data_IF_862983310714
#
_entry.id   IF_862983310714
#
_cell.length_a   1.000
_cell.length_b   1.000
_cell.length_c   1.000
_cell.angle_alpha   90.00
_cell.angle_beta   90.00
_cell.angle_gamma   90.00
#
_symmetry.space_group_name_H-M   'P 1'
#
loop_
_entity.id
_entity.type
_entity.pdbx_description
1 polymer ?
#
# COMPACT_ATOMS: atom_id res chain seq x y z
N UNK A 1 -38.72 -1.07 59.89
CA UNK A 1 -39.71 -2.78 58.88
C UNK A 1 -38.57 -3.79 58.45
N UNK A 2 -38.52 -4.74 59.64
CA UNK A 2 -37.98 -6.28 58.89
C UNK A 2 -39.56 -7.31 58.33
N UNK A 3 -39.35 -8.21 57.13
CA UNK A 3 -38.91 -9.22 57.30
C UNK A 3 -37.78 -10.33 56.45
N UNK A 4 -37.57 -10.94 57.22
CA UNK A 4 -36.97 -12.77 56.54
C UNK A 4 -36.05 -13.03 55.33
N UNK A 5 -35.02 -13.61 55.64
CA UNK A 5 -34.87 -14.95 55.62
C UNK A 5 -35.47 -16.09 54.85
N UNK A 6 -34.70 -17.05 53.84
CA UNK A 6 -34.07 -18.28 53.99
C UNK A 6 -33.36 -18.33 52.64
N UNK A 7 -32.02 -19.10 52.35
CA UNK A 7 -31.81 -20.54 53.11
C UNK A 7 -31.96 -21.41 52.18
N UNK A 8 -31.32 -22.05 51.20
CA UNK A 8 -31.39 -23.26 51.16
C UNK A 8 -30.19 -23.58 50.05
N UNK A 9 -29.34 -24.68 51.06
CA UNK A 9 -28.56 -25.72 50.49
C UNK A 9 -28.76 -27.23 49.87
N UNK A 10 -27.71 -27.74 49.58
CA UNK A 10 -27.02 -29.00 49.48
C UNK A 10 -27.68 -29.77 47.89
N UNK A 11 -27.30 -30.76 46.77
CA UNK A 11 -26.10 -31.04 47.06
C UNK A 11 -26.13 -32.31 46.25
N UNK A 12 -24.72 -32.75 45.42
CA UNK A 12 -24.07 -33.82 44.88
C UNK A 12 -24.90 -34.63 44.43
N UNK A 13 -24.37 -35.41 43.11
CA UNK A 13 -24.10 -36.36 42.86
C UNK A 13 -24.27 -37.40 41.53
N UNK A 14 -23.64 -37.21 40.55
CA UNK A 14 -23.44 -38.78 39.70
C UNK A 14 -24.71 -39.38 38.34
N UNK A 15 -24.34 -39.58 37.33
CA UNK A 15 -24.69 -40.62 36.74
C UNK A 15 -23.26 -40.26 35.33
N UNK A 16 -22.89 -41.63 35.24
CA UNK A 16 -21.93 -42.16 34.32
C UNK A 16 -23.06 -42.57 33.42
N UNK A 17 -22.86 -43.01 32.11
CA UNK A 17 -22.91 -43.81 30.74
C UNK A 17 -21.68 -43.35 29.89
N UNK A 18 -21.08 -44.80 30.24
CA UNK A 18 -19.53 -45.18 28.47
C UNK A 18 -21.10 -45.65 27.66
N UNK A 19 -20.09 -45.85 26.73
CA UNK A 19 -20.28 -46.74 25.50
C UNK A 19 -19.29 -46.42 24.58
N UNK A 20 -18.31 -47.09 24.85
CA UNK A 20 -17.04 -46.87 23.77
C UNK A 20 -17.49 -48.13 22.82
N UNK A 21 -17.35 -47.95 21.56
CA UNK A 21 -17.82 -48.88 20.05
C UNK A 21 -16.68 -48.99 18.84
N UNK A 22 -16.21 -49.52 19.27
CA UNK A 22 -14.82 -50.26 18.42
C UNK A 22 -15.63 -51.13 17.03
N UNK A 23 -14.96 -50.70 16.01
CA UNK A 23 -14.67 -51.30 15.02
C UNK A 23 -15.89 -50.91 13.99
N UNK A 24 -15.75 -51.06 12.42
CA UNK A 24 -14.57 -51.59 11.89
C UNK A 24 -14.29 -50.98 10.21
N UNK A 25 -13.57 -50.48 9.28
CA UNK A 25 -13.47 -51.06 7.81
C UNK A 25 -14.11 -49.33 7.22
N UNK A 26 -13.36 -49.47 6.15
CA UNK A 26 -13.51 -48.40 4.81
C UNK A 26 -13.79 -46.92 4.44
N UNK A 27 -12.90 -46.07 4.20
CA UNK A 27 -12.50 -45.58 2.85
C UNK A 27 -11.19 -44.89 2.97
N UNK A 28 -10.35 -45.25 2.17
CA UNK A 28 -9.18 -44.12 1.86
C UNK A 28 -10.06 -42.96 0.93
N UNK A 29 -9.34 -41.61 1.08
CA UNK A 29 -8.80 -41.61 -0.12
C UNK A 29 -7.38 -40.29 0.07
N UNK A 30 -6.74 -40.85 -0.24
CA UNK A 30 -5.21 -39.97 -0.94
C UNK A 30 -5.92 -38.82 -0.62
N UNK A 31 -5.29 -37.41 0.04
CA UNK A 31 -5.09 -36.34 -0.27
C UNK A 31 -3.70 -36.22 0.24
N UNK A 32 -2.36 -36.59 -0.52
CA UNK A 32 -1.75 -35.55 -0.56
C UNK A 32 -1.85 -34.65 -1.40
N UNK A 33 -2.36 -33.58 -1.06
CA UNK A 33 -2.97 -32.03 -1.42
C UNK A 33 -1.43 -31.74 -2.10
N UNK A 34 -1.77 -31.48 -3.23
CA UNK A 34 -0.50 -31.00 -3.92
C UNK A 34 0.31 -29.66 -3.08
N UNK A 35 1.40 -30.24 -2.86
CA UNK A 35 2.58 -29.15 -1.87
C UNK A 35 3.27 -28.84 -3.52
N UNK A 36 2.92 -27.94 -4.58
CA UNK A 36 3.78 -27.51 -5.14
C UNK A 36 5.03 -27.27 -5.02
N UNK A 37 6.38 -28.13 -5.49
CA UNK A 37 7.51 -27.96 -4.57
C UNK A 37 8.05 -26.74 -5.27
N UNK A 38 6.98 -25.32 -4.82
CA UNK A 38 7.06 -24.44 -5.88
C UNK A 38 8.04 -22.83 -4.96
N UNK A 39 9.26 -22.86 -4.52
CA UNK A 39 10.09 -22.26 -3.73
C UNK A 39 8.95 -20.74 -4.15
N UNK A 40 7.90 -20.08 -3.44
CA UNK A 40 7.77 -18.93 -2.98
C UNK A 40 8.27 -17.98 -3.38
N UNK A 41 9.89 -17.69 -3.03
CA UNK A 41 10.79 -16.82 -2.72
C UNK A 41 11.02 -16.25 -4.87
N UNK A 42 10.69 -17.49 -5.39
CA UNK A 42 11.03 -17.28 -7.03
C UNK A 42 9.82 -16.49 -7.87
N UNK A 43 8.88 -16.91 -7.36
CA UNK A 43 7.38 -16.20 -7.98
C UNK A 43 7.11 -15.07 -8.18
N UNK A 44 7.10 -14.55 -8.77
CA UNK A 44 6.47 -13.46 -9.51
C UNK A 44 5.34 -12.67 -8.26
N UNK A 45 5.26 -11.49 -7.87
CA UNK A 45 4.13 -10.63 -7.32
C UNK A 45 2.53 -11.46 -7.81
N UNK A 46 2.10 -11.20 -9.04
CA UNK A 46 1.32 -12.05 -9.28
C UNK A 46 1.19 -13.75 -8.97
N UNK A 47 2.65 -14.08 -9.69
CA UNK A 47 2.68 -16.46 -9.41
C UNK A 47 2.65 -16.11 -7.74
N UNK A 48 2.73 -15.61 -6.72
CA UNK A 48 3.13 -15.43 -5.11
C UNK A 48 1.39 -15.38 -4.89
N UNK A 49 0.70 -14.06 -5.53
CA UNK A 49 -0.75 -13.82 -4.86
C UNK A 49 -1.70 -14.81 -5.59
N UNK A 50 -1.13 -15.47 -7.09
CA UNK A 50 -2.48 -16.90 -6.88
C UNK A 50 -2.43 -18.00 -6.38
N UNK A 51 -0.63 -18.10 -6.18
CA UNK A 51 -0.30 -19.25 -4.94
C UNK A 51 -0.84 -19.39 -3.34
N UNK A 52 -1.03 -17.87 -2.95
CA UNK A 52 -1.73 -17.55 -1.72
C UNK A 52 -2.59 -17.96 -1.81
N UNK A 53 -3.49 -17.61 -2.88
CA UNK A 53 -5.20 -17.87 -3.05
C UNK A 53 -5.66 -19.22 -3.58
N UNK A 54 -4.82 -19.65 -4.14
CA UNK A 54 -5.12 -21.33 -4.28
C UNK A 54 -4.60 -22.08 -2.79
N UNK A 55 -3.55 -21.84 -1.91
CA UNK A 55 -3.73 -22.87 -0.80
C UNK A 55 -4.88 -22.35 0.15
N UNK A 56 -5.05 -20.89 0.44
CA UNK A 56 -6.22 -20.82 0.92
C UNK A 56 -7.37 -20.74 1.43
N UNK A 57 -7.81 -21.33 2.43
CA UNK A 57 -9.26 -22.09 2.94
C UNK A 57 -10.11 -20.94 3.93
N UNK A 58 -9.83 -20.12 3.92
CA UNK A 58 -10.43 -18.96 4.87
C UNK A 58 -10.90 -17.75 3.73
N UNK A 59 -11.74 -17.54 3.47
CA UNK A 59 -12.79 -16.41 2.81
C UNK A 59 -12.21 -15.07 2.67
N UNK A 60 -12.33 -14.83 4.23
CA UNK A 60 -12.07 -13.73 4.42
C UNK A 60 -10.49 -12.82 4.27
N UNK A 61 -9.62 -14.14 3.95
CA UNK A 61 -7.85 -13.86 3.72
C UNK A 61 -8.29 -13.32 2.29
N UNK A 62 -8.75 -14.43 1.33
CA UNK A 62 -9.08 -14.41 0.18
C UNK A 62 -9.79 -13.02 -0.08
N UNK A 63 -10.87 -12.88 0.11
CA UNK A 63 -11.33 -11.23 0.18
C UNK A 63 -10.63 -9.96 0.34
N UNK A 64 -9.58 -10.22 1.93
CA UNK A 64 -7.96 -9.22 1.61
C UNK A 64 -7.32 -9.25 0.86
N UNK A 65 -6.54 -10.36 0.28
CA UNK A 65 -5.77 -10.63 -0.62
C UNK A 65 -6.19 -9.55 -1.92
N UNK A 66 -7.36 -10.19 -1.94
CA UNK A 66 -8.43 -9.12 -3.35
C UNK A 66 -8.02 -8.01 -3.00
N UNK A 67 -8.46 -7.39 -2.32
CA UNK A 67 -8.75 -6.19 -1.71
C UNK A 67 -6.94 -5.28 -1.83
N UNK A 68 -6.49 -6.18 -1.32
CA UNK A 68 -4.62 -5.83 -1.21
C UNK A 68 -4.00 -5.60 -2.45
N UNK A 69 -4.45 -7.15 -3.52
CA UNK A 69 -4.21 -6.76 -4.78
C UNK A 69 -4.62 -5.36 -5.45
N UNK A 70 -5.53 -5.23 -5.65
CA UNK A 70 -6.04 -4.08 -5.52
C UNK A 70 -5.37 -2.57 -5.41
N UNK A 71 -5.40 -2.66 -4.24
CA UNK A 71 -4.48 -1.60 -3.36
C UNK A 71 -3.07 -0.98 -3.85
N UNK A 72 -2.37 -2.49 -3.60
CA UNK A 72 -1.06 -2.47 -4.38
C UNK A 72 -0.91 -2.13 -5.43
N UNK A 73 -1.44 -2.22 -6.35
CA UNK A 73 -1.39 -2.41 -8.00
C UNK A 73 -1.27 -0.88 -8.71
N UNK A 74 -2.17 -0.20 -8.25
CA UNK A 74 -2.45 1.06 -8.05
C UNK A 74 -1.48 2.21 -7.23
N UNK A 75 -1.92 2.49 -5.90
CA UNK A 75 -1.93 3.56 -5.18
C UNK A 75 -0.58 3.28 -4.46
N UNK A 76 -0.11 1.91 -4.27
CA UNK A 76 1.33 1.97 -3.09
C UNK A 76 2.64 2.22 -4.29
N UNK A 77 2.16 1.68 -5.59
CA UNK A 77 2.98 2.14 -6.46
C UNK A 77 3.40 3.69 -6.94
N UNK A 78 2.27 4.70 -7.47
CA UNK A 78 1.96 6.09 -7.58
C UNK A 78 2.72 6.42 -6.61
N UNK A 79 2.08 6.24 -5.01
CA UNK A 79 2.71 6.93 -3.98
C UNK A 79 4.54 6.72 -3.53
N UNK A 80 4.83 5.52 -3.97
CA UNK A 80 6.38 5.11 -4.13
C UNK A 80 6.66 6.11 -5.18
N UNK A 81 6.33 5.77 -6.51
CA UNK A 81 6.83 7.10 -7.36
C UNK A 81 7.09 8.62 -6.93
N UNK A 82 5.56 8.83 -6.72
CA UNK A 82 5.57 9.93 -6.23
C UNK A 82 6.42 10.57 -4.97
N UNK A 83 6.77 9.62 -3.59
CA UNK A 83 7.89 10.10 -2.99
C UNK A 83 9.14 9.86 -3.10
N UNK A 84 9.45 9.22 -4.19
CA UNK A 84 11.06 9.20 -5.32
C UNK A 84 11.16 10.36 -6.01
N UNK A 85 10.09 10.98 -6.76
CA UNK A 85 10.39 12.15 -7.50
C UNK A 85 9.96 13.15 -6.12
N UNK A 86 9.42 13.10 -5.25
CA UNK A 86 9.79 14.56 -4.18
C UNK A 86 11.20 14.28 -3.68
N UNK A 87 11.28 12.95 -2.86
CA UNK A 87 12.57 12.67 -2.35
C UNK A 87 13.97 13.59 -3.35
N UNK A 88 13.88 13.55 -4.72
CA UNK A 88 15.17 14.26 -5.26
C UNK A 88 14.62 15.90 -5.82
N UNK A 89 13.30 16.10 -5.66
CA UNK A 89 13.27 17.48 -5.92
C UNK A 89 13.33 18.70 -4.82
N UNK A 90 13.51 19.87 -5.39
CA UNK A 90 14.13 21.01 -5.02
C UNK A 90 12.64 22.07 -5.27
N UNK A 91 12.50 22.94 -4.17
CA UNK A 91 11.13 23.90 -4.23
C UNK A 91 12.30 25.67 -4.66
N UNK A 92 12.28 26.11 -5.59
CA UNK A 92 12.81 27.24 -5.21
C UNK A 92 12.01 28.32 -5.27
N UNK A 93 12.04 29.71 -4.52
CA UNK A 93 10.67 30.69 -5.02
C UNK A 93 11.75 32.06 -5.30
N UNK A 94 10.97 33.21 -5.76
CA UNK A 94 11.06 34.29 -6.10
C UNK A 94 11.98 34.43 -7.49
N UNK A 95 11.58 33.46 -8.40
CA UNK A 95 12.40 33.49 -9.58
C UNK A 95 11.12 34.07 -10.44
N UNK A 96 11.56 35.25 -11.43
CA UNK A 96 10.46 35.83 -12.19
C UNK A 96 10.20 34.86 -12.92
N UNK A 97 8.48 35.80 -13.47
CA UNK A 97 8.02 34.82 -14.48
C UNK A 97 8.24 35.35 -15.68
N UNK A 98 8.20 34.52 -16.71
CA UNK A 98 8.54 35.14 -18.39
C UNK A 98 6.97 36.42 -18.64
N UNK A 99 6.99 37.26 -19.28
CA UNK A 99 5.68 38.07 -19.94
C UNK A 99 4.70 37.35 -20.12
N UNK A 100 3.90 37.79 -19.71
CA UNK A 100 2.17 37.27 -20.01
C UNK A 100 1.67 37.05 -21.80
N UNK A 101 2.61 37.51 -22.29
CA UNK A 101 2.21 37.47 -23.82
C UNK A 101 2.85 36.54 -24.79
N UNK A 102 3.76 35.66 -23.78
CA UNK A 102 4.82 34.93 -24.02
C UNK A 102 3.98 33.65 -24.58
N UNK A 103 4.59 32.82 -25.74
CA UNK A 103 4.15 31.54 -26.10
C UNK A 103 4.37 30.17 -24.77
N UNK A 104 3.30 29.41 -24.61
CA UNK A 104 4.01 28.39 -23.57
C UNK A 104 5.08 27.70 -23.62
N UNK A 105 5.85 27.56 -24.77
CA UNK A 105 7.11 26.82 -24.68
C UNK A 105 8.17 27.86 -24.56
N UNK A 106 7.85 29.00 -24.79
CA UNK A 106 9.20 30.15 -24.14
C UNK A 106 8.58 30.31 -22.71
N UNK A 107 8.05 30.27 -22.30
CA UNK A 107 7.69 30.36 -20.85
C UNK A 107 8.45 29.35 -19.81
N UNK A 108 8.49 28.12 -21.03
CA UNK A 108 9.02 26.71 -20.12
C UNK A 108 10.98 26.59 -20.14
N UNK A 109 10.65 27.13 -21.93
CA UNK A 109 12.30 27.69 -21.88
C UNK A 109 13.35 28.60 -21.01
N UNK A 110 12.06 29.54 -20.56
CA UNK A 110 13.03 30.90 -19.53
C UNK A 110 12.73 30.42 -18.23
N UNK A 111 11.87 29.61 -17.77
CA UNK A 111 12.38 28.72 -16.47
C UNK A 111 13.20 27.89 -15.78
N UNK A 112 13.40 27.12 -16.95
CA UNK A 112 14.55 26.22 -17.25
C UNK A 112 15.93 26.91 -17.46
N UNK A 113 15.90 27.84 -18.24
CA UNK A 113 16.96 28.74 -18.37
C UNK A 113 17.67 29.41 -17.33
N UNK A 114 16.21 29.68 -16.39
CA UNK A 114 16.76 30.82 -15.00
C UNK A 114 17.10 29.22 -14.24
N UNK A 115 16.70 28.44 -14.14
CA UNK A 115 17.02 27.63 -13.16
C UNK A 115 18.41 27.10 -13.25
N UNK A 116 19.06 26.75 -14.80
CA UNK A 116 20.00 26.31 -14.96
C UNK A 116 21.23 27.19 -14.95
N UNK A 117 20.91 28.68 -14.46
CA UNK A 117 21.91 29.94 -14.16
C UNK A 117 21.90 29.31 -12.89
N UNK A 118 21.23 29.05 -11.88
CA UNK A 118 20.83 29.07 -10.27
C UNK A 118 21.94 27.47 -10.03
N UNK A 119 22.43 26.88 -10.60
CA UNK A 119 22.84 25.71 -10.69
C UNK A 119 24.13 25.65 -11.00
N UNK A 120 24.80 26.42 -11.74
CA UNK A 120 25.93 27.05 -12.17
C UNK A 120 26.51 27.93 -10.97
N UNK A 121 25.78 28.87 -10.63
CA UNK A 121 25.99 30.02 -9.65
C UNK A 121 26.20 29.31 -8.19
N UNK A 122 25.58 27.93 -8.03
CA UNK A 122 25.29 26.76 -6.90
C UNK A 122 26.75 25.72 -7.02
N UNK A 123 27.07 25.81 -8.05
CA UNK A 123 28.22 25.20 -8.95
C UNK A 123 27.57 23.44 -8.79
N UNK A 124 26.49 23.39 -8.92
CA UNK A 124 25.94 21.85 -9.34
C UNK A 124 26.24 21.45 -10.61
N UNK A 125 26.78 20.28 -10.92
CA UNK A 125 26.61 19.44 -12.07
C UNK A 125 25.97 18.97 -12.08
N UNK A 126 24.77 19.45 -12.51
CA UNK A 126 23.24 18.26 -12.79
C UNK A 126 22.62 18.61 -13.67
N UNK A 127 21.85 17.92 -14.42
CA UNK A 127 20.74 18.69 -15.28
C UNK A 127 19.22 18.27 -14.74
N UNK A 128 18.65 18.98 -14.26
CA UNK A 128 17.14 18.86 -13.72
C UNK A 128 16.30 17.46 -14.62
N UNK A 129 15.89 16.61 -14.20
CA UNK A 129 14.46 15.94 -15.15
C UNK A 129 13.63 16.24 -15.52
N UNK A 130 12.83 17.37 -14.56
CA UNK A 130 11.95 18.72 -14.57
C UNK A 130 12.08 19.78 -14.25
N UNK A 131 11.29 20.63 -14.57
CA UNK A 131 11.22 21.99 -13.93
C UNK A 131 10.20 22.51 -14.32
N UNK A 132 9.31 22.81 -13.48
CA UNK A 132 7.71 23.26 -13.62
C UNK A 132 7.46 24.45 -12.31
N UNK A 133 6.55 25.40 -13.13
CA UNK A 133 6.12 25.85 -12.04
C UNK A 133 4.83 25.70 -11.35
N UNK A 134 4.42 26.02 -10.08
CA UNK A 134 3.61 25.16 -8.93
C UNK A 134 2.20 26.22 -8.97
N UNK A 135 1.39 25.66 -9.30
CA UNK A 135 -0.27 26.20 -9.25
C UNK A 135 -0.59 27.34 -10.70
N UNK A 136 -1.45 28.00 -9.92
CA UNK A 136 -2.13 29.19 -11.37
C UNK A 136 -1.09 30.74 -11.09
N UNK A 137 -0.66 31.15 -12.05
CA UNK A 137 -0.30 32.34 -12.23
C UNK A 137 -0.93 33.41 -11.14
N UNK A 138 -0.68 33.89 -10.64
CA UNK A 138 -0.35 35.45 -9.85
C UNK A 138 0.63 36.51 -10.24
N UNK A 139 -0.34 37.95 -10.03
CA UNK A 139 0.31 38.82 -10.78
C UNK A 139 1.10 39.63 -9.54
N UNK A 140 0.85 39.44 -8.42
CA UNK A 140 1.67 39.75 -7.24
C UNK A 140 2.71 39.12 -7.02
N UNK A 141 2.82 37.80 -7.30
CA UNK A 141 3.86 37.13 -6.42
C UNK A 141 4.14 36.13 -7.42
N UNK A 142 5.87 35.96 -8.26
CA UNK A 142 6.00 35.07 -8.84
C UNK A 142 5.94 33.23 -8.30
N UNK A 143 5.31 32.44 -9.12
CA UNK A 143 4.96 31.52 -8.87
C UNK A 143 6.37 30.29 -8.02
N UNK A 144 6.38 29.13 -7.23
CA UNK A 144 7.17 28.28 -6.58
C UNK A 144 7.72 27.55 -8.06
N UNK A 145 8.81 27.27 -8.13
CA UNK A 145 9.46 26.02 -9.32
C UNK A 145 9.91 24.78 -8.28
N UNK A 146 9.40 24.13 -9.51
CA UNK A 146 9.83 22.39 -8.89
C UNK A 146 10.61 21.62 -9.47
#
# INVERSE_FOLDING_TARGET
>A
MAPKVDRFGRTRAAKAISSNHQGISDLAPIQEAITSNTDPSKLSVSGLLNYVLEVNKDPNVESLLLMLSEKISREAFANYLESEIRSRSIVVTGIEEAPDDSLPSERQADVERKVSKILDIVKVECRPEKVLRMGKPNPSRPRLVK
#
